data_IF_955628221429
#
_entry.id   IF_955628221429
#
_cell.length_a   1.000
_cell.length_b   1.000
_cell.length_c   1.000
_cell.angle_alpha   90.00
_cell.angle_beta   90.00
_cell.angle_gamma   90.00
#
_symmetry.space_group_name_H-M   'P 1'
#
loop_
_entity.id
_entity.type
_entity.pdbx_description
1 polymer ?
#
# COMPACT_ATOMS: atom_id res chain seq x y z
N UNK A 1 8.11 -44.67 18.02
CA UNK A 1 6.77 -44.14 18.11
C UNK A 1 5.74 -43.64 16.74
N UNK A 2 5.50 -43.77 15.87
CA UNK A 2 4.54 -43.15 14.97
C UNK A 2 3.96 -41.88 15.39
N UNK A 3 4.05 -40.90 15.75
CA UNK A 3 3.01 -39.52 16.11
C UNK A 3 2.61 -39.48 14.63
N UNK A 4 1.34 -40.08 14.05
CA UNK A 4 0.70 -39.40 13.27
C UNK A 4 -0.07 -38.08 13.48
N UNK A 5 0.78 -37.04 12.86
CA UNK A 5 0.23 -35.75 13.21
C UNK A 5 -0.90 -35.62 12.25
N UNK A 6 -2.05 -35.81 12.49
CA UNK A 6 -3.35 -35.55 12.52
C UNK A 6 -3.51 -34.52 12.56
N UNK A 7 -3.28 -33.37 12.35
CA UNK A 7 -4.19 -32.03 12.77
C UNK A 7 -4.94 -31.76 12.31
N UNK A 8 -6.00 -32.11 13.21
CA UNK A 8 -7.59 -32.26 13.16
C UNK A 8 -8.14 -30.08 12.85
N UNK A 9 -7.83 -29.97 11.83
CA UNK A 9 -7.75 -28.68 11.07
C UNK A 9 -9.31 -28.54 11.62
N UNK A 10 -9.35 -27.56 12.25
CA UNK A 10 -10.81 -27.00 12.88
C UNK A 10 -11.70 -26.82 11.22
N UNK A 11 -12.80 -26.89 10.90
CA UNK A 11 -13.64 -26.37 9.29
C UNK A 11 -13.31 -24.55 9.28
N UNK A 12 -13.52 -23.68 10.66
CA UNK A 12 -13.96 -22.64 10.67
C UNK A 12 -11.77 -22.16 10.70
N UNK A 13 -11.14 -22.72 10.25
CA UNK A 13 -9.91 -22.27 9.97
C UNK A 13 -9.74 -21.07 8.77
N UNK A 14 -10.28 -20.32 7.82
CA UNK A 14 -10.60 -19.68 7.44
C UNK A 14 -11.10 -18.32 7.87
N UNK A 15 -12.39 -18.43 9.02
CA UNK A 15 -12.86 -17.50 9.67
C UNK A 15 -11.87 -16.75 10.64
N UNK A 16 -10.98 -17.78 11.07
CA UNK A 16 -9.68 -17.10 11.99
C UNK A 16 -8.78 -16.30 10.94
N UNK A 17 -8.75 -16.38 9.95
CA UNK A 17 -7.82 -15.62 9.02
C UNK A 17 -8.41 -14.14 9.01
N UNK A 18 -10.02 -14.16 8.30
CA UNK A 18 -10.28 -12.95 8.28
C UNK A 18 -10.68 -12.42 10.40
N UNK A 19 -10.55 -12.80 10.95
CA UNK A 19 -10.79 -12.35 12.07
C UNK A 19 -9.45 -11.91 12.62
N UNK A 20 -7.99 -12.05 12.45
CA UNK A 20 -6.75 -12.06 12.50
C UNK A 20 -6.25 -10.63 11.42
N UNK A 21 -6.83 -10.40 10.44
CA UNK A 21 -7.09 -9.09 9.98
C UNK A 21 -7.68 -8.33 9.76
N UNK A 22 -8.92 -8.10 11.30
CA UNK A 22 -9.84 -7.31 11.05
C UNK A 22 -11.04 -7.31 10.18
N UNK A 23 -10.94 -8.29 9.21
CA UNK A 23 -11.77 -8.35 8.11
C UNK A 23 -13.59 -8.68 8.13
N UNK A 24 -13.42 -9.13 9.21
CA UNK A 24 -14.83 -10.09 10.01
C UNK A 24 -15.78 -9.15 10.84
N UNK A 25 -16.99 -9.32 10.75
CA UNK A 25 -17.79 -8.18 10.62
C UNK A 25 -18.20 -8.68 12.46
N UNK A 26 -18.37 -7.50 13.18
CA UNK A 26 -18.41 -7.39 14.70
C UNK A 26 -19.52 -8.29 15.11
N UNK A 27 -20.18 -9.30 14.25
CA UNK A 27 -21.28 -10.52 14.66
C UNK A 27 -20.35 -11.77 14.72
N UNK A 28 -20.07 -11.67 13.52
CA UNK A 28 -18.41 -12.65 12.60
C UNK A 28 -17.67 -13.14 13.81
N UNK A 29 -17.14 -12.02 14.36
CA UNK A 29 -16.25 -11.70 15.41
C UNK A 29 -16.99 -12.26 16.94
N UNK A 30 -17.79 -11.99 17.17
CA UNK A 30 -18.10 -12.67 18.47
C UNK A 30 -18.50 -13.72 18.46
N UNK A 31 -19.34 -14.60 17.13
CA UNK A 31 -19.43 -15.74 17.01
C UNK A 31 -18.21 -17.09 16.59
N UNK A 32 -16.88 -16.44 15.93
CA UNK A 32 -16.06 -16.86 16.30
C UNK A 32 -15.30 -17.00 17.68
N UNK A 33 -15.08 -15.54 18.56
CA UNK A 33 -14.59 -15.67 19.85
C UNK A 33 -15.65 -16.97 20.68
N UNK A 34 -16.51 -16.83 20.31
CA UNK A 34 -17.68 -18.21 21.02
C UNK A 34 -16.59 -19.21 21.11
N UNK A 35 -16.82 -19.24 19.55
CA UNK A 35 -15.89 -20.99 18.89
C UNK A 35 -14.45 -21.28 19.63
N UNK A 36 -13.82 -20.28 19.71
CA UNK A 36 -12.75 -20.52 20.48
C UNK A 36 -12.49 -20.76 22.06
N UNK A 37 -13.44 -20.56 22.43
CA UNK A 37 -13.92 -20.44 23.83
C UNK A 37 -14.27 -22.43 24.23
N UNK A 38 -14.87 -22.81 22.56
CA UNK A 38 -15.19 -24.04 23.19
C UNK A 38 -14.22 -24.62 22.19
N UNK A 39 -12.99 -24.49 21.35
CA UNK A 39 -12.11 -25.45 20.29
C UNK A 39 -11.09 -24.47 20.60
N UNK A 40 -10.38 -26.30 21.29
CA UNK A 40 -8.81 -25.74 21.75
C UNK A 40 -8.08 -25.39 21.10
N UNK A 41 -8.33 -25.98 19.76
CA UNK A 41 -7.37 -26.61 17.97
C UNK A 41 -7.44 -24.83 17.85
N UNK A 42 -8.35 -23.82 17.45
CA UNK A 42 -8.14 -22.55 17.09
C UNK A 42 -7.61 -21.69 18.53
N UNK A 43 -8.21 -22.35 19.42
CA UNK A 43 -7.37 -21.37 20.53
C UNK A 43 -5.48 -21.46 20.49
N UNK A 44 -5.22 -22.51 20.55
CA UNK A 44 -3.75 -23.27 20.05
C UNK A 44 -3.17 -22.09 18.92
N UNK A 45 -4.32 -22.74 17.64
CA UNK A 45 -3.49 -21.98 16.27
C UNK A 45 -3.43 -20.25 16.64
N UNK A 46 -4.29 -19.87 16.98
CA UNK A 46 -4.46 -18.51 17.09
C UNK A 46 -3.02 -17.50 18.19
N UNK A 47 -3.09 -18.56 19.60
CA UNK A 47 -1.85 -18.29 20.03
C UNK A 47 -0.54 -18.38 19.52
N UNK A 48 0.14 -19.34 18.59
CA UNK A 48 0.81 -19.77 17.48
C UNK A 48 1.37 -18.55 17.05
N UNK A 49 -0.02 -17.66 15.94
CA UNK A 49 0.03 -16.99 15.30
C UNK A 49 0.23 -15.69 15.74
N UNK A 50 0.22 -15.48 17.20
CA UNK A 50 0.77 -14.40 17.92
C UNK A 50 2.32 -14.75 17.94
N UNK A 51 2.45 -15.31 18.30
CA UNK A 51 3.60 -15.70 18.45
C UNK A 51 5.07 -15.17 17.15
N UNK A 52 4.31 -16.04 16.48
CA UNK A 52 4.97 -15.28 14.69
C UNK A 52 5.00 -13.67 14.39
N UNK A 53 3.87 -13.47 15.15
CA UNK A 53 3.51 -11.36 14.97
C UNK A 53 4.65 -11.26 15.60
N UNK A 54 4.77 -11.64 17.13
CA UNK A 54 6.05 -11.17 17.58
C UNK A 54 7.19 -11.27 17.42
N UNK A 55 7.41 -11.70 16.82
CA UNK A 55 8.65 -12.62 16.54
C UNK A 55 8.91 -11.64 14.72
N UNK A 56 8.27 -11.41 13.73
CA UNK A 56 8.45 -10.90 13.38
C UNK A 56 8.43 -8.72 13.10
N UNK A 57 8.17 -8.74 14.33
CA UNK A 57 7.77 -7.67 15.25
C UNK A 57 9.03 -7.21 15.32
N UNK A 58 9.94 -7.88 16.47
CA UNK A 58 11.43 -8.24 17.16
C UNK A 58 12.33 -7.81 15.46
N UNK A 59 12.38 -8.60 15.09
CA UNK A 59 13.14 -8.95 13.44
C UNK A 59 12.74 -7.65 12.71
N UNK A 60 12.00 -7.03 12.55
CA UNK A 60 11.06 -5.55 11.82
C UNK A 60 11.90 -4.51 12.70
N UNK A 61 12.48 -4.92 13.87
CA UNK A 61 12.69 -3.66 14.89
C UNK A 61 14.41 -3.95 15.02
N UNK A 62 14.53 -5.01 14.47
CA UNK A 62 16.34 -5.56 14.23
C UNK A 62 16.97 -5.23 13.63
N UNK A 63 16.26 -5.31 12.55
CA UNK A 63 16.40 -4.94 11.24
C UNK A 63 16.13 -3.24 10.33
N UNK A 64 15.24 -2.95 10.82
CA UNK A 64 14.69 -1.64 10.70
C UNK A 64 15.24 -0.57 11.98
N UNK A 65 15.82 -0.74 12.87
CA UNK A 65 16.37 0.00 14.33
C UNK A 65 17.67 0.43 14.39
N UNK A 66 18.57 -0.24 13.73
CA UNK A 66 19.65 0.51 13.15
C UNK A 66 19.74 1.74 12.47
N UNK A 67 18.42 1.92 11.55
CA UNK A 67 18.31 2.72 10.22
C UNK A 67 17.15 3.65 11.20
N UNK A 68 16.56 3.64 12.21
CA UNK A 68 15.88 4.39 12.78
C UNK A 68 16.49 5.35 14.11
N UNK A 69 17.58 6.32 13.76
CA UNK A 69 17.68 7.12 14.18
C UNK A 69 16.78 7.64 15.24
N UNK A 70 17.37 7.54 16.11
CA UNK A 70 16.82 8.23 17.87
C UNK A 70 15.97 9.73 17.85
N UNK A 71 16.29 10.74 16.73
CA UNK A 71 15.94 11.90 16.49
C UNK A 71 14.63 11.95 15.87
N UNK A 72 14.09 10.90 15.48
CA UNK A 72 12.47 10.36 15.09
C UNK A 72 11.48 10.14 16.43
N UNK A 73 11.71 9.20 17.19
CA UNK A 73 11.37 8.76 18.47
C UNK A 73 10.75 10.07 19.29
N UNK A 74 11.67 11.23 19.31
CA UNK A 74 11.53 12.64 19.82
C UNK A 74 10.30 13.04 19.41
N UNK A 75 9.83 13.06 17.85
CA UNK A 75 8.64 13.64 17.58
C UNK A 75 7.31 12.47 17.46
N UNK A 76 7.66 11.27 17.28
CA UNK A 76 6.20 10.64 17.21
C UNK A 76 5.75 10.44 18.65
N UNK A 77 6.44 10.76 19.87
CA UNK A 77 6.07 10.47 20.74
C UNK A 77 4.55 11.77 21.57
N UNK A 78 5.25 12.74 20.79
CA UNK A 78 4.37 14.08 20.62
C UNK A 78 2.97 13.87 20.06
N UNK A 79 2.96 13.08 18.81
CA UNK A 79 1.79 12.53 18.33
C UNK A 79 0.72 11.92 19.12
N UNK A 80 0.77 11.51 20.28
CA UNK A 80 0.15 10.74 21.13
C UNK A 80 -0.80 11.79 22.02
N UNK A 81 -0.51 12.29 21.86
CA UNK A 81 -1.28 13.62 23.10
C UNK A 81 -2.35 13.65 21.92
N UNK A 82 -3.63 13.50 22.31
CA UNK A 82 -5.42 13.87 21.99
C UNK A 82 -5.36 15.13 21.91
N UNK A 83 -4.65 15.74 20.86
CA UNK A 83 -4.83 17.16 20.50
C UNK A 83 -6.32 16.97 19.40
N UNK A 84 -7.30 17.11 20.00
CA UNK A 84 -8.06 17.71 19.18
C UNK A 84 -8.29 19.12 19.00
N UNK A 85 -8.03 19.32 17.97
CA UNK A 85 -8.01 20.31 17.28
C UNK A 85 -8.50 20.65 15.61
N UNK A 86 -9.07 20.66 15.20
CA UNK A 86 -9.98 21.16 13.90
C UNK A 86 -8.80 20.78 13.11
N UNK A 87 -9.72 20.41 11.67
CA UNK A 87 -9.70 19.94 10.75
C UNK A 87 -9.35 21.06 9.83
N UNK A 88 -7.74 21.58 9.74
CA UNK A 88 -7.31 22.39 8.88
C UNK A 88 -7.04 21.21 7.71
N UNK A 89 -7.26 21.46 6.54
CA UNK A 89 -7.23 20.61 5.43
C UNK A 89 -5.36 19.89 4.70
N UNK A 90 -5.39 18.95 5.50
CA UNK A 90 -4.12 18.70 5.34
C UNK A 90 -3.15 19.20 3.66
N UNK A 91 -2.54 20.45 4.10
CA UNK A 91 -1.73 20.54 2.78
C UNK A 91 -1.75 19.63 1.74
N UNK A 92 -1.75 19.64 0.87
CA UNK A 92 -1.22 18.75 -0.58
C UNK A 92 0.23 18.20 0.05
N UNK A 93 0.68 19.20 0.14
CA UNK A 93 2.61 18.79 0.65
C UNK A 93 2.30 17.74 1.57
N UNK A 94 1.86 17.97 2.53
CA UNK A 94 1.67 17.10 3.72
C UNK A 94 1.57 15.48 3.26
N UNK A 95 0.26 15.44 2.51
CA UNK A 95 0.21 14.07 1.78
C UNK A 95 1.39 13.73 1.27
N UNK A 96 2.03 14.25 0.14
CA UNK A 96 3.12 13.80 -0.36
C UNK A 96 4.20 13.59 0.00
N UNK A 97 4.21 14.02 1.16
CA UNK A 97 5.64 14.04 2.49
C UNK A 97 5.17 12.89 3.16
N UNK A 98 4.06 12.34 3.50
CA UNK A 98 3.71 11.35 3.88
C UNK A 98 3.81 9.89 3.13
N UNK A 99 3.40 10.15 2.01
CA UNK A 99 3.70 9.13 0.69
C UNK A 99 5.37 8.89 0.83
N UNK A 100 6.43 9.55 0.67
CA UNK A 100 7.71 9.31 0.76
C UNK A 100 7.91 9.19 1.71
N UNK A 101 7.29 8.97 2.85
CA UNK A 101 7.78 8.40 4.37
C UNK A 101 7.22 7.03 4.40
N UNK A 102 6.25 6.65 3.71
CA UNK A 102 5.73 5.35 3.71
C UNK A 102 6.37 4.46 2.00
N UNK A 103 7.51 4.96 1.30
CA UNK A 103 7.95 4.75 0.57
C UNK A 103 9.49 4.32 0.84
N UNK A 104 9.51 2.61 0.20
CA UNK A 104 10.99 1.80 0.39
C UNK A 104 12.09 2.55 0.33
N UNK A 105 13.05 2.37 1.26
CA UNK A 105 14.37 2.90 1.02
C UNK A 105 15.10 3.03 -0.35
N UNK A 106 14.40 2.07 -1.02
CA UNK A 106 15.22 2.12 -2.57
C UNK A 106 14.64 3.22 -3.34
N UNK A 107 13.36 3.51 -3.43
CA UNK A 107 12.98 4.23 -4.23
C UNK A 107 12.97 5.75 -3.83
N UNK A 108 13.83 5.88 -2.37
CA UNK A 108 14.12 7.19 -2.19
C UNK A 108 15.30 7.54 -2.49
N UNK A 109 16.09 6.65 -2.79
CA UNK A 109 17.53 6.32 -3.41
C UNK A 109 17.40 6.76 -4.85
N UNK A 110 16.08 5.87 -5.56
CA UNK A 110 15.66 6.41 -6.85
C UNK A 110 15.61 7.73 -7.45
N UNK A 111 14.69 8.20 -6.20
CA UNK A 111 14.26 10.02 -6.72
C UNK A 111 15.00 11.14 -6.37
N UNK A 112 16.38 10.82 -5.27
CA UNK A 112 17.45 11.39 -5.12
C UNK A 112 18.46 11.54 -6.89
N UNK A 113 18.38 10.83 -7.41
CA UNK A 113 19.13 10.08 -8.57
C UNK A 113 18.53 11.03 -9.68
N UNK A 114 17.23 10.75 -9.85
CA UNK A 114 16.86 11.32 -10.92
C UNK A 114 16.57 12.65 -10.61
N UNK A 115 16.25 13.20 -9.60
CA UNK A 115 16.15 15.06 -9.75
C UNK A 115 17.44 15.31 -9.58
N UNK A 116 18.71 14.76 -9.40
CA UNK A 116 19.94 15.34 -9.98
C UNK A 116 20.23 15.15 -11.62
N UNK A 117 19.87 14.13 -11.78
CA UNK A 117 19.77 13.73 -13.22
C UNK A 117 18.56 14.71 -13.82
N UNK A 118 17.95 15.16 -14.02
CA UNK A 118 16.89 16.28 -14.40
C UNK A 118 17.70 17.41 -14.35
N UNK A 119 17.93 17.84 -12.93
CA UNK A 119 18.61 19.18 -13.06
C UNK A 119 19.75 19.35 -13.67
N UNK A 120 21.07 18.02 -13.81
CA UNK A 120 21.62 18.08 -14.64
C UNK A 120 21.14 18.51 -16.27
N UNK A 121 20.55 18.07 -16.98
CA UNK A 121 19.70 18.20 -18.06
C UNK A 121 18.71 19.40 -18.29
N UNK A 122 18.18 19.84 -17.70
CA UNK A 122 18.30 21.50 -17.54
C UNK A 122 18.99 22.35 -17.42
N UNK A 123 20.09 22.13 -17.27
CA UNK A 123 21.09 22.83 -16.71
C UNK A 123 22.00 23.06 -18.41
N UNK A 124 22.17 21.52 -18.97
CA UNK A 124 23.00 21.64 -20.30
C UNK A 124 21.93 22.00 -21.33
N UNK A 125 20.51 21.47 -20.92
CA UNK A 125 19.33 22.33 -22.08
C UNK A 125 19.45 23.89 -22.16
N UNK A 126 19.88 24.84 -20.76
CA UNK A 126 20.16 26.29 -20.74
C UNK A 126 21.24 26.33 -21.38
N UNK A 127 21.89 25.49 -21.03
CA UNK A 127 23.62 25.86 -21.71
C UNK A 127 23.69 25.64 -23.26
N UNK A 128 22.68 24.89 -23.66
CA UNK A 128 22.71 24.69 -25.11
C UNK A 128 21.64 25.80 -25.69
N UNK A 129 20.67 26.13 -25.38
CA UNK A 129 20.33 27.36 -25.78
C UNK A 129 20.65 28.87 -25.62
N UNK A 130 21.60 29.14 -24.75
CA UNK A 130 22.57 30.03 -24.79
C UNK A 130 23.28 29.87 -25.59
N UNK A 131 24.02 29.22 -26.29
CA UNK A 131 24.88 28.32 -27.04
C UNK A 131 24.59 28.49 -28.25
N UNK A 132 23.34 28.33 -28.94
CA UNK A 132 22.51 29.03 -30.12
C UNK A 132 22.87 30.32 -30.11
N UNK A 133 23.63 30.83 -31.30
CA UNK A 133 23.40 32.12 -31.36
C UNK A 133 22.61 32.51 -32.25
N UNK A 134 21.57 33.33 -31.73
CA UNK A 134 20.25 33.50 -32.42
C UNK A 134 20.91 33.60 -34.28
N UNK A 135 20.33 32.56 -35.02
CA UNK A 135 20.16 32.49 -36.41
C UNK A 135 19.75 33.82 -36.59
N UNK A 136 20.53 34.91 -36.69
CA UNK A 136 20.48 36.63 -37.62
C UNK A 136 19.71 36.01 -38.46
N UNK A 137 18.20 35.96 -38.35
CA UNK A 137 17.14 36.19 -39.72
C UNK A 137 17.66 37.27 -40.43
N UNK A 138 18.60 36.91 -41.06
CA UNK A 138 19.01 38.02 -42.20
C UNK A 138 18.01 38.57 -42.76
N UNK A 139 16.99 39.57 -42.24
CA UNK A 139 16.37 39.80 -42.46
C UNK A 139 16.50 40.70 -44.25
N UNK A 140 17.06 40.25 -45.04
CA UNK A 140 17.50 40.59 -46.83
C UNK A 140 16.77 42.16 -46.53
N UNK A 141 17.32 42.80 -46.51
CA UNK A 141 16.44 44.37 -46.28
C UNK A 141 15.88 44.59 -47.95
N UNK A 142 14.35 44.43 -48.03
CA UNK A 142 13.81 44.32 -49.19
C UNK A 142 12.77 43.25 -49.73
N UNK A 143 12.70 42.34 -49.17
CA UNK A 143 11.42 41.19 -49.16
C UNK A 143 10.48 41.79 -48.11
N UNK A 144 9.57 42.46 -48.35
CA UNK A 144 8.73 42.59 -47.87
C UNK A 144 7.79 41.48 -46.95
N UNK A 145 7.23 41.40 -45.95
CA UNK A 145 6.86 40.17 -44.82
C UNK A 145 6.10 39.31 -45.92
N UNK A 146 5.77 38.05 -45.99
CA UNK A 146 5.05 37.42 -46.47
C UNK A 146 3.54 37.86 -46.36
N UNK A 147 2.86 37.94 -47.70
CA UNK A 147 1.79 38.84 -47.68
C UNK A 147 0.97 37.47 -47.14
N UNK A 148 -0.46 38.65 -46.49
CA UNK A 148 -1.52 37.51 -45.51
C UNK A 148 -1.65 36.25 -46.65
N UNK A 149 -2.23 36.94 -48.04
CA UNK A 149 -2.49 35.81 -48.73
C UNK A 149 -1.23 34.61 -49.06
N UNK A 150 -0.17 34.64 -49.16
CA UNK A 150 0.91 33.59 -48.80
C UNK A 150 0.70 32.78 -47.82
N UNK A 151 0.54 33.38 -46.64
CA UNK A 151 0.67 32.39 -45.41
C UNK A 151 -0.56 31.68 -45.58
N UNK A 152 -1.74 32.20 -46.09
CA UNK A 152 -3.21 31.09 -46.19
C UNK A 152 -2.93 30.12 -47.08
N UNK A 153 -2.51 30.67 -48.34
CA UNK A 153 -1.88 29.38 -48.76
C UNK A 153 -1.07 28.70 -48.48
N UNK A 154 -0.22 28.79 -48.23
CA UNK A 154 0.38 27.62 -47.23
C UNK A 154 -0.23 26.97 -46.28
N UNK A 155 -1.01 27.35 -45.53
CA UNK A 155 -1.94 27.14 -44.51
C UNK A 155 -2.88 26.26 -45.02
N UNK A 156 -3.76 26.49 -46.77
CA UNK A 156 -4.05 25.69 -47.35
C UNK A 156 -3.87 24.15 -47.94
N UNK A 157 -2.30 24.64 -48.46
CA UNK A 157 -1.36 23.41 -48.97
C UNK A 157 -1.24 21.88 -47.87
N UNK A 158 -0.67 23.12 -46.75
CA UNK A 158 -0.65 22.09 -45.15
C UNK A 158 -1.62 21.29 -44.81
N UNK A 159 -3.30 22.04 -45.45
CA UNK A 159 -4.41 20.92 -44.59
C UNK A 159 -4.68 20.40 -45.57
N UNK A 160 -4.91 20.45 -46.78
CA UNK A 160 -4.91 19.59 -47.87
C UNK A 160 -3.95 18.21 -48.11
N UNK A 161 -2.43 18.53 -47.52
CA UNK A 161 -1.39 16.82 -47.64
C UNK A 161 -1.94 16.65 -46.59
N UNK A 162 -2.63 17.23 -45.10
CA UNK A 162 -3.28 16.41 -44.10
C UNK A 162 -4.61 15.44 -44.72
N UNK A 163 -5.60 16.33 -45.45
CA UNK A 163 -6.56 15.16 -45.59
C UNK A 163 -6.56 14.28 -46.47
N UNK A 164 -5.27 14.40 -47.37
CA UNK A 164 -4.95 13.40 -48.52
C UNK A 164 -3.88 12.30 -47.66
N UNK A 165 -3.35 12.11 -46.58
CA UNK A 165 -2.83 11.81 -45.80
C UNK A 165 -3.82 10.67 -45.06
N UNK A 166 -4.83 11.20 -44.60
CA UNK A 166 -5.94 10.44 -43.69
C UNK A 166 -6.62 9.78 -44.46
N UNK A 167 -7.31 10.21 -45.69
CA UNK A 167 -7.98 8.90 -46.86
C UNK A 167 -7.30 8.31 -47.04
N UNK A 168 -5.69 8.17 -47.02
CA UNK A 168 -5.04 7.03 -47.30
C UNK A 168 -5.31 5.78 -46.97
N UNK A 169 -5.06 6.19 -45.38
CA UNK A 169 -5.02 5.20 -44.21
C UNK A 169 -6.39 4.68 -44.04
N UNK A 170 -7.39 5.02 -44.30
CA UNK A 170 -9.29 4.70 -43.83
C UNK A 170 -9.09 3.26 -44.55
N UNK A 171 -8.97 2.00 -44.07
CA UNK A 171 -9.46 0.85 -44.20
C UNK A 171 -11.12 0.89 -44.24
N UNK A 172 -11.47 0.59 -45.40
CA UNK A 172 -13.01 0.33 -46.26
C UNK A 172 -13.65 -0.60 -45.30
N UNK A 173 -13.73 -0.60 -44.46
CA UNK A 173 -14.45 -1.48 -43.69
C UNK A 173 -16.07 -1.20 -43.49
N UNK A 174 -16.83 -2.15 -44.26
CA UNK A 174 -17.93 -1.57 -44.64
C UNK A 174 -19.25 -2.54 -43.25
N UNK A 175 -19.93 -1.35 -43.06
CA UNK A 175 -20.91 -1.68 -41.18
C UNK A 175 -21.41 -2.95 -41.98
N UNK A 176 -21.16 -4.42 -41.47
CA UNK A 176 -22.26 -5.27 -41.53
C UNK A 176 -23.28 -4.83 -40.79
N UNK A 177 -24.98 -5.18 -41.08
CA UNK A 177 -25.81 -4.39 -40.81
C UNK A 177 -26.34 -4.52 -38.96
N UNK A 178 -26.24 -4.11 -38.54
CA UNK A 178 -26.24 -4.23 -36.79
C UNK A 178 -28.00 -3.74 -37.23
N UNK A 179 -28.31 -4.89 -36.70
CA UNK A 179 -30.11 -5.28 -36.19
C UNK A 179 -29.74 -4.48 -35.24
N UNK A 180 -30.86 -3.28 -34.91
CA UNK A 180 -31.48 -2.92 -33.46
C UNK A 180 -32.66 -3.65 -33.13
N UNK A 181 -32.42 -4.35 -32.76
CA UNK A 181 -33.48 -5.04 -31.91
C UNK A 181 -33.89 -3.66 -30.65
N UNK A 182 -34.73 -3.47 -30.53
CA UNK A 182 -36.00 -2.51 -29.62
C UNK A 182 -35.82 -2.42 -28.40
N UNK A 183 -34.73 -2.44 -27.49
CA UNK A 183 -34.37 -2.58 -26.26
C UNK A 183 -35.77 -1.12 -25.82
N UNK A 184 -37.03 -1.60 -25.78
CA UNK A 184 -38.02 -1.21 -24.66
C UNK A 184 -37.15 -0.74 -23.00
N UNK A 185 -36.65 0.51 -22.95
CA UNK A 185 -36.23 0.71 -21.17
C UNK A 185 -37.60 1.32 -20.60
N UNK A 186 -38.17 0.53 -20.53
CA UNK A 186 -38.76 0.07 -19.19
C UNK A 186 -38.49 1.07 -17.95
N UNK A 187 -39.05 2.77 -18.12
CA UNK A 187 -39.30 3.60 -16.95
C UNK A 187 -39.42 3.18 -15.66
N UNK A 188 -38.54 2.77 -15.00
CA UNK A 188 -38.24 2.25 -13.85
C UNK A 188 -38.38 2.99 -12.97
N UNK A 189 -39.40 3.92 -12.54
CA UNK A 189 -39.85 5.34 -11.19
C UNK A 189 -38.76 4.27 -9.86
N UNK A 190 -37.80 5.52 -9.46
CA UNK A 190 -37.44 5.03 -7.83
C UNK A 190 -38.67 5.35 -6.98
N UNK A 191 -39.33 4.00 -6.66
CA UNK A 191 -40.07 4.06 -5.12
C UNK A 191 -38.89 4.40 -4.13
N UNK A 192 -38.85 5.65 -4.00
CA UNK A 192 -37.55 5.93 -2.75
C UNK A 192 -38.91 5.74 -1.39
N UNK A 193 -38.32 4.33 -1.05
CA UNK A 193 -39.12 3.75 0.51
C UNK A 193 -38.77 4.51 1.88
N UNK A 194 -39.07 5.87 2.10
CA UNK A 194 -39.44 5.93 3.47
C UNK A 194 -39.02 5.11 4.41
N UNK A 195 -37.80 4.77 4.98
CA UNK A 195 -38.04 3.98 6.29
C UNK A 195 -38.59 4.28 7.39
N UNK A 196 -39.80 4.75 7.88
CA UNK A 196 -39.56 5.46 9.04
C UNK A 196 -39.30 4.92 10.42
N UNK A 197 -38.83 5.87 10.66
CA UNK A 197 -37.78 5.70 12.48
C UNK A 197 -38.55 4.74 13.18
N UNK A 198 -37.99 3.31 13.48
CA UNK A 198 -38.39 2.60 14.88
C UNK A 198 -37.19 3.11 15.93
N UNK A 199 -37.88 4.13 16.46
CA UNK A 199 -37.24 4.09 17.72
C UNK A 199 -36.44 2.37 19.05
N UNK A 200 -35.54 3.20 18.80
CA UNK A 200 -35.08 2.15 20.05
C UNK A 200 -35.75 2.43 21.26
N UNK A 201 -36.72 1.93 22.05
CA UNK A 201 -37.00 2.03 23.51
C UNK A 201 -35.56 1.72 24.44
N UNK A 202 -35.77 2.50 25.47
CA UNK A 202 -34.32 2.26 26.13
C UNK A 202 -35.42 1.42 27.32
N UNK A 203 -34.92 0.05 27.63
CA UNK A 203 -35.17 -1.00 28.31
C UNK A 203 -34.04 -0.84 29.35
N UNK A 204 -34.46 -0.01 30.17
CA UNK A 204 -33.64 0.01 31.75
C UNK A 204 -33.76 -1.25 32.17
N UNK A 205 -32.44 -2.13 32.68
CA UNK A 205 -32.00 -2.86 33.28
C UNK A 205 -31.02 -2.68 34.36
N UNK A 206 -31.96 -2.38 35.45
CA UNK A 206 -30.97 -2.08 36.87
C UNK A 206 -30.45 -3.46 37.30
N UNK A 207 -29.42 -3.96 37.19
CA UNK A 207 -28.93 -5.14 37.71
C UNK A 207 -28.44 -4.65 38.85
N UNK A 208 -28.54 -4.63 39.96
CA UNK A 208 -27.88 -4.42 41.34
C UNK A 208 -26.59 -5.39 41.74
N UNK A 209 -25.65 -4.51 41.42
CA UNK A 209 -24.38 -4.83 41.98
C UNK A 209 -24.08 -5.53 43.01
N UNK A 210 -24.28 -6.58 43.88
CA UNK A 210 -23.95 -7.00 45.32
C UNK A 210 -22.40 -6.96 45.36
N UNK A 211 -21.72 -6.20 45.63
CA UNK A 211 -20.67 -5.99 46.22
C UNK A 211 -20.32 -6.94 47.62
N UNK A 212 -19.53 -8.01 47.02
CA UNK A 212 -18.79 -8.67 47.95
C UNK A 212 -17.56 -8.66 48.46
N UNK A 213 -17.14 -8.21 49.88
CA UNK A 213 -15.76 -7.54 49.61
C UNK A 213 -14.94 -8.76 49.55
N UNK A 214 -13.90 -9.63 48.64
CA UNK A 214 -13.14 -10.29 48.97
C UNK A 214 -11.54 -10.04 49.15
N UNK A 215 -11.73 -10.78 50.87
CA UNK A 215 -10.37 -10.00 52.01
C UNK A 215 -9.31 -10.81 50.34
N UNK A 216 -8.23 -10.49 50.24
CA UNK A 216 -7.31 -10.68 49.58
C UNK A 216 -6.36 -11.07 50.79
N UNK A 217 -5.55 -12.29 51.12
CA UNK A 217 -4.57 -12.45 52.14
C UNK A 217 -3.05 -12.17 51.33
N UNK A 218 -2.24 -11.24 52.16
CA UNK A 218 -1.44 -11.26 52.35
C UNK A 218 -0.22 -12.66 52.21
N UNK A 219 1.03 -12.53 51.43
CA UNK A 219 2.34 -13.23 51.59
C UNK A 219 2.24 -14.41 50.75
N UNK A 220 2.77 -14.41 49.77
CA UNK A 220 4.07 -15.95 49.75
C UNK A 220 4.99 -14.72 48.58
N UNK A 221 6.02 -14.85 48.87
CA UNK A 221 7.35 -14.55 48.40
C UNK A 221 7.92 -16.03 47.83
N UNK A 222 7.85 -16.34 46.43
CA UNK A 222 8.59 -17.43 45.92
C UNK A 222 9.18 -16.71 44.62
N UNK A 223 10.12 -16.32 45.16
CA UNK A 223 11.61 -17.47 44.88
C UNK A 223 11.68 -17.39 43.63
N UNK A 224 12.47 -17.14 43.07
CA UNK A 224 13.29 -17.02 41.61
C UNK A 224 14.20 -18.81 41.34
N UNK A 225 12.97 -19.37 40.15
CA UNK A 225 13.77 -20.31 39.47
C UNK A 225 13.87 -19.84 38.48
N UNK A 226 15.44 -19.68 38.49
CA UNK A 226 16.24 -19.22 36.98
C UNK A 226 15.64 -20.30 35.93
N UNK A 227 14.20 -19.72 35.14
CA UNK A 227 14.48 -20.34 33.79
C UNK A 227 15.87 -19.89 33.09
N UNK A 228 16.39 -21.22 32.84
CA UNK A 228 17.49 -21.12 31.84
C UNK A 228 17.10 -20.68 30.73
N UNK A 229 16.90 -18.88 30.45
CA UNK A 229 17.25 -18.75 28.43
C UNK A 229 18.61 -19.31 27.80
N UNK A 230 18.17 -20.15 27.47
CA UNK A 230 19.13 -21.16 25.96
C UNK A 230 19.35 -19.78 25.03
N UNK A 231 20.42 -19.26 25.06
CA UNK A 231 20.79 -18.41 24.10
C UNK A 231 20.74 -19.12 22.78
N UNK A 232 19.94 -18.36 22.28
CA UNK A 232 19.85 -19.30 20.47
C UNK A 232 21.07 -18.56 19.84
N UNK A 233 22.09 -19.03 20.41
CA UNK A 233 23.61 -18.93 19.63
C UNK A 233 22.94 -19.67 18.15
N UNK A 234 22.88 -19.38 17.36
CA UNK A 234 22.82 -19.81 15.48
C UNK A 234 24.57 -20.14 15.45
N UNK A 235 24.92 -21.67 16.10
CA UNK A 235 25.89 -22.17 15.85
C UNK A 235 25.67 -22.49 14.32
N UNK A 236 26.31 -21.74 13.90
CA UNK A 236 26.80 -21.74 12.65
C UNK A 236 27.77 -22.73 12.07
N UNK A 237 27.04 -24.08 11.86
CA UNK A 237 27.60 -25.17 10.97
C UNK A 237 27.46 -24.14 9.46
N UNK A 238 28.52 -23.84 9.57
CA UNK A 238 29.46 -23.44 8.14
C UNK A 238 29.27 -24.81 7.31
N UNK A 239 28.03 -24.89 7.08
CA UNK A 239 28.16 -25.50 5.58
C UNK A 239 28.88 -25.17 4.64
N UNK A 240 30.45 -25.84 4.34
CA UNK A 240 31.10 -25.34 3.60
C UNK A 240 31.11 -25.46 2.46
N UNK A 241 29.98 -24.66 1.78
CA UNK A 241 29.49 -24.92 0.62
C UNK A 241 30.96 -25.21 -0.77
N UNK A 242 31.03 -26.04 -1.71
CA UNK A 242 32.06 -26.69 -2.06
C UNK A 242 32.57 -25.64 -3.16
N UNK A 243 33.74 -25.50 -3.21
CA UNK A 243 34.85 -24.08 -3.57
C UNK A 243 34.28 -24.42 -4.96
N UNK A 244 33.78 -23.16 -5.72
CA UNK A 244 33.88 -23.74 -7.58
C UNK A 244 35.32 -24.02 -7.81
N UNK A 245 36.24 -23.53 -6.80
CA UNK A 245 37.60 -23.94 -7.29
C UNK A 245 38.19 -25.62 -7.67
N UNK A 246 37.10 -26.50 -6.81
CA UNK A 246 37.24 -28.16 -6.31
C UNK A 246 36.50 -28.76 -7.84
N UNK A 247 36.02 -27.94 -8.05
CA UNK A 247 35.14 -28.46 -9.70
C UNK A 247 36.02 -28.90 -11.15
N UNK A 248 37.60 -27.83 -11.28
CA UNK A 248 37.42 -27.25 -12.44
C UNK A 248 38.89 -28.45 -12.45
N UNK A 249 39.52 -28.96 -11.24
CA UNK A 249 40.68 -30.34 -11.42
C UNK A 249 40.07 -31.58 -12.22
N UNK A 250 39.51 -32.19 -12.24
CA UNK A 250 38.86 -33.64 -12.98
C UNK A 250 38.91 -33.50 -14.81
N UNK A 251 39.80 -33.65 -15.33
CA UNK A 251 40.15 -34.43 -16.54
C UNK A 251 41.23 -33.80 -17.66
N UNK A 252 42.64 -34.24 -17.09
CA UNK A 252 43.68 -34.60 -18.37
C UNK A 252 44.50 -35.88 -17.49
#
# INVERSE_FOLDING_TARGET
MKVSNNTISCARAEEMVTYLYGEATRDEARDFEKHMQNCSSCALELAAFGNVREAVGEWRQQSLGSLTSPALEANAARHFAPAVTHARSPSALTALREFFTLSPAWMRAATAVAAVMFCALAAIAVAYFVQKPQTEVVQTPGKAGYSEKEVEEKIAEALRKQYELQVKDAPVAFPESVKITDNEQRLVKPKIKRNASSTPQLANNNRKQQIVPRTVPSSSKMELASTDFLPFTAQGDEEKLPSLADLVDEDN
#
